data_IF_127172562511
#
_entry.id   IF_127172562511
#
_cell.length_a   1.000
_cell.length_b   1.000
_cell.length_c   1.000
_cell.angle_alpha   90.00
_cell.angle_beta   90.00
_cell.angle_gamma   90.00
#
_symmetry.space_group_name_H-M   'P 1'
#
loop_
_entity.id
_entity.type
_entity.pdbx_description
1 polymer ?
#
# COMPACT_ATOMS: atom_id res chain seq x y z
N UNK A 1 -4.53 -22.38 13.36
CA UNK A 1 -4.85 -20.86 14.07
C UNK A 1 -4.07 -19.48 14.22
N UNK A 2 -2.72 -19.60 14.23
CA UNK A 2 -2.19 -18.24 14.67
C UNK A 2 -2.59 -17.54 13.15
N UNK A 3 -2.11 -18.17 12.39
CA UNK A 3 -2.31 -17.69 10.66
C UNK A 3 -3.44 -17.05 10.72
N UNK A 4 -4.57 -17.88 10.99
CA UNK A 4 -6.24 -17.27 10.63
C UNK A 4 -6.48 -16.48 11.28
N UNK A 5 -6.01 -16.31 12.81
CA UNK A 5 -6.10 -15.33 13.12
C UNK A 5 -5.75 -13.73 12.62
N UNK A 6 -4.27 -14.27 12.66
CA UNK A 6 -3.65 -13.09 12.36
C UNK A 6 -4.24 -12.24 11.10
N UNK A 7 -4.56 -13.32 9.72
CA UNK A 7 -5.27 -12.46 8.56
C UNK A 7 -6.76 -12.06 9.08
N UNK A 8 -7.48 -12.26 10.06
CA UNK A 8 -8.69 -11.79 10.34
C UNK A 8 -8.14 -10.40 10.92
N UNK A 9 -7.08 -10.51 11.63
CA UNK A 9 -6.77 -8.76 12.61
C UNK A 9 -6.58 -7.76 11.60
N UNK A 10 -5.50 -8.48 10.28
CA UNK A 10 -4.43 -7.51 9.29
C UNK A 10 -5.85 -7.05 8.84
N UNK A 11 -6.68 -8.01 8.42
CA UNK A 11 -7.93 -7.96 7.42
C UNK A 11 -8.79 -7.19 7.89
N UNK A 12 -9.35 -7.08 9.52
CA UNK A 12 -10.20 -6.10 9.71
C UNK A 12 -9.67 -4.84 9.85
N UNK A 13 -8.25 -4.57 10.42
CA UNK A 13 -7.23 -3.42 10.46
C UNK A 13 -7.38 -2.41 9.16
N UNK A 14 -7.23 -2.94 8.36
CA UNK A 14 -7.11 -2.89 6.30
C UNK A 14 -8.43 -2.41 6.29
N UNK A 15 -9.24 -3.55 6.01
CA UNK A 15 -10.49 -3.29 5.52
C UNK A 15 -11.54 -2.59 6.12
N UNK A 16 -11.45 -2.33 7.73
CA UNK A 16 -12.83 -1.19 7.96
C UNK A 16 -12.20 -0.12 7.76
N UNK A 17 -10.97 0.43 7.72
CA UNK A 17 -10.90 1.61 7.04
C UNK A 17 -11.36 1.84 5.98
N UNK A 18 -10.82 1.08 5.10
CA UNK A 18 -10.91 1.14 3.98
C UNK A 18 -12.80 1.01 2.75
N UNK A 19 -14.06 -0.03 4.05
CA UNK A 19 -15.13 0.23 3.73
C UNK A 19 -15.35 1.43 4.23
N UNK A 20 -15.11 1.81 5.37
CA UNK A 20 -15.20 3.51 5.99
C UNK A 20 -15.36 4.71 4.75
N UNK A 21 -14.27 4.57 4.10
CA UNK A 21 -13.96 5.81 2.79
C UNK A 21 -14.34 5.16 1.79
N UNK A 22 -14.45 4.43 1.54
CA UNK A 22 -15.39 3.94 0.23
C UNK A 22 -17.10 4.63 0.40
N UNK A 23 -17.07 3.62 1.70
CA UNK A 23 -19.02 3.95 2.24
C UNK A 23 -19.13 5.63 1.95
N UNK A 24 -18.10 6.43 2.22
CA UNK A 24 -18.15 8.00 2.01
C UNK A 24 -17.97 8.52 0.62
N UNK A 25 -17.08 7.94 0.14
CA UNK A 25 -17.31 7.98 -1.18
C UNK A 25 -18.50 7.95 -2.09
N UNK A 26 -18.98 6.65 -2.12
CA UNK A 26 -20.26 6.35 -2.38
C UNK A 26 -21.85 6.95 -2.27
N UNK A 27 -21.54 7.58 -0.66
CA UNK A 27 -22.34 8.85 -0.34
C UNK A 27 -22.74 9.97 -0.78
N UNK A 28 -21.26 10.57 -1.12
CA UNK A 28 -21.04 11.86 -1.38
C UNK A 28 -20.14 11.85 -3.06
N UNK A 29 -20.70 11.30 -4.08
CA UNK A 29 -19.90 10.57 -4.96
C UNK A 29 -19.56 12.26 -5.92
N UNK A 30 -18.04 12.49 -6.45
CA UNK A 30 -17.56 13.29 -6.98
C UNK A 30 -16.05 13.11 -8.13
N UNK A 31 -15.41 13.61 -8.80
CA UNK A 31 -14.09 13.35 -9.49
C UNK A 31 -13.11 13.49 -8.17
N UNK A 32 -13.84 14.37 -7.49
CA UNK A 32 -12.31 13.88 -6.30
C UNK A 32 -12.99 12.87 -5.17
N UNK A 33 -13.89 12.40 -5.08
CA UNK A 33 -13.95 11.07 -4.10
C UNK A 33 -13.77 10.07 -4.86
N UNK A 34 -13.19 9.41 -5.99
CA UNK A 34 -12.23 8.61 -6.57
C UNK A 34 -11.03 9.06 -5.88
N UNK A 35 -10.46 9.93 -5.86
CA UNK A 35 -9.21 10.42 -4.58
C UNK A 35 -9.20 9.25 -3.86
N UNK A 36 -9.44 9.54 -2.45
CA UNK A 36 -9.79 8.56 -1.63
C UNK A 36 -10.20 7.35 -1.84
N UNK A 37 -11.08 7.22 -2.49
CA UNK A 37 -11.17 5.66 -2.69
C UNK A 37 -10.15 5.21 -3.66
N UNK A 38 -10.05 5.33 -4.81
CA UNK A 38 -8.96 4.82 -5.38
C UNK A 38 -7.53 4.69 -4.44
N UNK A 39 -7.24 5.23 -3.43
CA UNK A 39 -6.28 5.21 -2.84
C UNK A 39 -6.32 4.22 -1.54
N UNK A 40 -7.31 4.44 -1.03
CA UNK A 40 -8.13 3.28 0.14
C UNK A 40 -7.90 1.58 -0.27
N UNK A 41 -8.27 1.78 -1.85
CA UNK A 41 -7.91 0.36 -2.45
C UNK A 41 -6.55 0.02 -2.07
N UNK A 42 -6.03 0.97 -2.91
CA UNK A 42 -4.19 0.92 -3.29
C UNK A 42 -3.75 0.87 -1.87
N UNK A 43 -3.95 1.57 -0.97
CA UNK A 43 -3.08 1.37 0.20
C UNK A 43 -3.47 0.84 1.26
N UNK A 44 -4.67 0.41 1.28
CA UNK A 44 -5.24 -0.46 2.44
C UNK A 44 -5.67 -2.01 2.08
N UNK A 45 -5.65 -2.67 0.76
CA UNK A 45 -5.53 -3.94 0.34
C UNK A 45 -4.36 -4.55 -0.49
N UNK A 46 -4.40 -3.28 -1.62
CA UNK A 46 -3.55 -3.98 -2.76
C UNK A 46 -2.13 -4.20 -2.18
N UNK A 47 -1.24 -3.00 -1.64
CA UNK A 47 -0.32 -3.11 -1.12
C UNK A 47 0.06 -3.90 -0.21
N UNK A 48 -0.44 -3.70 0.88
CA UNK A 48 -0.59 -4.77 2.15
C UNK A 48 -0.57 -6.16 1.65
N UNK A 49 -1.39 -6.44 1.03
CA UNK A 49 -1.86 -7.79 0.18
C UNK A 49 -0.13 -8.51 -0.34
N UNK A 50 -0.08 -7.44 -1.46
CA UNK A 50 1.55 -7.29 -2.05
C UNK A 50 2.20 -7.76 -1.28
N UNK A 51 2.66 -7.21 -0.20
CA UNK A 51 3.89 -7.57 1.24
C UNK A 51 3.26 -8.77 1.54
N UNK A 52 2.03 -8.81 2.02
CA UNK A 52 1.94 -10.02 2.96
C UNK A 52 2.06 -11.22 2.03
N UNK A 53 1.88 -10.82 1.13
CA UNK A 53 2.08 -12.29 -0.42
C UNK A 53 3.99 -12.66 -0.14
N UNK A 54 4.69 -11.74 0.08
CA UNK A 54 5.84 -11.77 -0.11
C UNK A 54 6.62 -12.34 1.51
N UNK A 55 5.72 -11.99 2.23
CA UNK A 55 5.93 -12.66 3.61
C UNK A 55 5.81 -14.42 3.89
N UNK A 56 4.41 -14.63 3.04
CA UNK A 56 4.04 -15.72 2.95
C UNK A 56 5.34 -16.95 1.95
N UNK A 57 6.05 -15.99 1.32
CA UNK A 57 6.67 -16.79 0.40
C UNK A 57 8.15 -16.70 0.65
N UNK A 58 8.58 -16.09 1.68
CA UNK A 58 9.92 -16.50 2.82
C UNK A 58 9.64 -17.60 3.46
N UNK A 59 8.16 -18.21 3.58
CA UNK A 59 8.09 -19.12 4.95
C UNK A 59 7.78 -20.90 3.83
N UNK A 60 7.68 -20.66 2.19
CA UNK A 60 7.59 -21.77 1.52
C UNK A 60 9.53 -22.14 0.65
N UNK A 61 9.64 -23.50 0.83
CA UNK A 61 10.80 -23.98 0.01
C UNK A 61 10.60 -24.03 -1.34
N UNK A 62 9.06 -24.59 -1.33
CA UNK A 62 8.26 -25.11 -2.61
C UNK A 62 8.66 -24.00 -4.22
N UNK A 63 9.54 -24.56 -4.74
CA UNK A 63 9.78 -23.77 -6.18
C UNK A 63 8.21 -22.76 -6.86
N UNK A 64 7.36 -24.06 -7.16
CA UNK A 64 6.03 -23.30 -7.76
C UNK A 64 5.52 -22.43 -7.20
N UNK A 65 5.11 -23.07 -5.98
CA UNK A 65 4.19 -21.91 -4.52
C UNK A 65 5.51 -20.59 -4.91
N UNK A 66 6.24 -20.70 -4.62
CA UNK A 66 7.42 -18.87 -4.47
C UNK A 66 7.18 -18.45 -5.87
N UNK A 67 6.66 -18.91 -7.10
CA UNK A 67 6.46 -18.49 -8.53
C UNK A 67 5.37 -17.79 -8.42
N UNK A 68 4.13 -18.48 -7.95
CA UNK A 68 2.72 -18.15 -7.65
C UNK A 68 2.58 -16.95 -7.24
N UNK A 69 3.61 -16.85 -5.73
CA UNK A 69 3.43 -15.98 -4.85
C UNK A 69 4.10 -14.48 -5.51
N UNK A 70 4.98 -14.42 -6.06
CA UNK A 70 5.52 -13.49 -6.65
C UNK A 70 4.87 -13.14 -7.89
N UNK A 71 4.21 -14.12 -8.34
CA UNK A 71 3.40 -13.38 -9.63
C UNK A 71 2.00 -12.60 -8.88
N UNK A 72 1.65 -13.36 -7.40
CA UNK A 72 0.65 -12.61 -6.91
C UNK A 72 0.93 -11.31 -6.70
N UNK A 73 2.15 -11.23 -6.20
CA UNK A 73 2.93 -9.75 -5.31
C UNK A 73 2.89 -8.90 -6.69
N UNK A 74 3.24 -9.29 -7.62
CA UNK A 74 3.54 -8.33 -9.52
C UNK A 74 2.03 -7.98 -9.29
N UNK A 75 1.08 -8.69 -9.09
CA UNK A 75 -0.31 -8.34 -9.45
C UNK A 75 -1.07 -7.49 -8.79
N UNK A 76 -0.74 -7.48 -7.05
CA UNK A 76 -1.17 -6.40 -6.15
C UNK A 76 -0.72 -4.97 -6.33
N UNK A 77 0.65 -5.34 -6.74
CA UNK A 77 1.67 -3.64 -6.83
C UNK A 77 1.06 -2.79 -8.26
N UNK A 78 1.42 -4.00 -9.28
CA UNK A 78 0.53 -3.45 -10.68
C UNK A 78 -0.50 -2.52 -10.17
N UNK A 79 -1.80 -3.43 -9.81
CA UNK A 79 -3.22 -2.95 -9.01
C UNK A 79 -3.11 -1.85 -8.47
N UNK A 80 -2.50 -1.65 -7.32
CA UNK A 80 -2.29 -0.99 -6.69
C UNK A 80 -1.65 0.41 -7.19
N UNK A 81 -0.71 0.31 -8.29
CA UNK A 81 -0.14 1.41 -8.96
C UNK A 81 -1.50 2.23 -9.86
N UNK A 82 -1.94 1.05 -10.17
CA UNK A 82 -3.38 2.07 -11.53
C UNK A 82 -4.29 2.71 -10.64
N UNK A 83 -4.64 2.23 -9.33
CA UNK A 83 -5.59 2.76 -9.04
C UNK A 83 -4.89 3.87 -7.97
N UNK A 84 -3.54 4.14 -7.40
CA UNK A 84 -2.57 5.41 -6.88
C UNK A 84 -2.74 6.30 -8.53
N UNK A 85 -2.52 5.82 -9.82
CA UNK A 85 -2.46 6.81 -10.93
C UNK A 85 -3.52 7.51 -10.73
N UNK A 86 -4.85 6.94 -10.87
CA UNK A 86 -6.05 6.90 -11.18
C UNK A 86 -6.73 7.41 -10.42
N UNK A 87 -6.06 7.87 -8.94
CA UNK A 87 -6.68 8.58 -7.75
C UNK A 87 -5.84 9.83 -7.80
N UNK A 88 -4.37 9.69 -8.35
CA UNK A 88 -4.12 11.30 -8.11
C UNK A 88 -4.33 12.10 -9.81
N UNK A 89 -4.71 11.29 -11.01
CA UNK A 89 -5.91 12.25 -12.14
C UNK A 89 -6.73 12.96 -11.35
N UNK A 90 -7.46 12.18 -10.92
CA UNK A 90 -8.94 12.48 -9.88
C UNK A 90 -8.82 13.60 -9.06
N UNK A 91 -7.78 13.73 -8.14
CA UNK A 91 -6.96 14.87 -7.54
C UNK A 91 -7.04 16.06 -8.13
N UNK A 92 -5.83 15.66 -9.00
CA UNK A 92 -5.19 16.65 -10.29
C UNK A 92 -5.87 17.25 -10.71
N UNK A 93 -7.30 16.84 -11.79
CA UNK A 93 -8.40 17.07 -12.02
C UNK A 93 -9.39 18.18 -11.57
N UNK A 94 -9.62 17.80 -10.46
CA UNK A 94 -10.61 18.44 -9.49
C UNK A 94 -9.93 19.77 -9.36
N UNK A 95 -8.10 19.91 -8.68
CA UNK A 95 -8.06 21.37 -8.17
C UNK A 95 -7.91 22.17 -9.58
N UNK A 96 -7.51 21.77 -10.65
CA UNK A 96 -7.35 22.56 -11.99
C UNK A 96 -8.70 23.14 -12.07
N UNK A 97 -9.92 21.89 -12.02
CA UNK A 97 -11.33 22.53 -12.29
C UNK A 97 -11.79 23.48 -10.82
N UNK A 98 -11.30 23.64 -10.18
CA UNK A 98 -11.51 24.76 -9.17
C UNK A 98 -10.36 25.73 -9.27
N UNK A 99 -9.14 25.77 -9.68
CA UNK A 99 -8.22 26.75 -9.55
C UNK A 99 -7.69 26.67 -8.21
N UNK A 100 -7.36 25.54 -7.79
CA UNK A 100 -6.73 25.55 -6.48
C UNK A 100 -5.08 25.04 -6.67
N UNK A 101 -4.05 25.47 -6.09
CA UNK A 101 -3.16 25.07 -6.41
C UNK A 101 -2.43 24.17 -6.14
N UNK A 102 -1.66 23.24 -6.60
CA UNK A 102 -1.04 21.55 -6.25
C UNK A 102 0.07 21.51 -4.95
N UNK A 103 0.23 20.53 -4.58
CA UNK A 103 1.26 20.19 -3.68
C UNK A 103 1.30 20.94 -2.63
N UNK A 104 0.26 21.76 -2.12
CA UNK A 104 0.64 22.85 -1.23
C UNK A 104 0.83 22.10 0.79
N UNK A 105 0.38 21.07 0.48
CA UNK A 105 -0.23 20.08 1.40
C UNK A 105 1.05 18.97 2.19
N UNK A 106 1.28 18.60 3.15
CA UNK A 106 2.13 17.82 3.48
C UNK A 106 1.71 16.52 3.26
N UNK A 107 0.61 15.99 2.93
CA UNK A 107 0.11 14.77 2.44
C UNK A 107 0.29 14.98 0.96
N UNK A 108 0.17 15.86 0.39
CA UNK A 108 0.71 16.31 -1.29
C UNK A 108 2.21 15.55 -1.26
N UNK A 109 3.15 16.30 -0.14
CA UNK A 109 4.51 15.77 -0.81
C UNK A 109 4.69 14.69 0.09
N UNK A 110 4.64 14.05 1.16
CA UNK A 110 4.70 12.84 1.17
C UNK A 110 3.87 11.43 0.20
N UNK A 111 2.75 11.71 -0.19
CA UNK A 111 2.31 10.94 -1.07
C UNK A 111 3.30 11.21 -2.55
N UNK A 112 3.41 12.53 -3.36
CA UNK A 112 4.12 12.36 -4.39
C UNK A 112 5.32 11.88 -4.05
N UNK A 113 6.32 12.37 -3.05
CA UNK A 113 7.17 11.42 -2.82
C UNK A 113 7.67 9.57 -2.69
N UNK A 114 6.16 9.18 -2.13
CA UNK A 114 5.69 7.79 -2.45
C UNK A 114 5.94 7.22 -3.60
N UNK A 115 4.47 7.69 -4.04
CA UNK A 115 4.41 7.53 -5.42
C UNK A 115 5.38 7.65 -6.28
N UNK A 116 6.56 8.45 -6.47
CA UNK A 116 8.15 8.34 -7.24
C UNK A 116 8.64 7.07 -6.92
N UNK A 117 9.01 6.76 -5.22
CA UNK A 117 9.50 5.58 -4.94
C UNK A 117 8.81 4.57 -5.29
N UNK A 118 7.53 4.11 -4.92
CA UNK A 118 6.96 3.19 -5.77
C UNK A 118 6.95 2.82 -7.24
N UNK A 119 6.76 4.00 -7.96
CA UNK A 119 6.91 3.65 -9.40
C UNK A 119 8.01 3.34 -9.35
N UNK A 120 9.33 3.68 -9.12
CA UNK A 120 10.92 3.83 -9.74
C UNK A 120 11.00 2.11 -9.03
N UNK A 121 10.24 1.43 -7.79
CA UNK A 121 10.32 0.37 -7.41
C UNK A 121 9.98 -0.45 -8.40
N UNK A 122 8.69 -0.22 -8.35
CA UNK A 122 7.86 -1.19 -9.91
C UNK A 122 8.75 -1.50 -10.79
N UNK A 123 8.84 -0.46 -11.46
CA UNK A 123 9.93 -0.76 -13.16
C UNK A 123 10.86 -1.30 -12.11
N UNK A 124 11.96 -1.13 -11.32
CA UNK A 124 13.14 -1.98 -11.58
C UNK A 124 12.54 -3.53 -10.86
N UNK A 125 11.67 -3.74 -10.36
CA UNK A 125 11.10 -4.49 -10.19
C UNK A 125 10.05 -5.77 -11.83
N UNK A 126 9.80 -4.92 -12.44
CA UNK A 126 9.65 -5.43 -13.61
C UNK A 126 10.76 -5.61 -13.86
N UNK A 127 11.95 -4.80 -14.63
CA UNK A 127 12.98 -4.50 -15.47
C UNK A 127 14.01 -6.47 -14.96
N UNK A 128 13.45 -6.52 -13.83
CA UNK A 128 14.79 -7.12 -13.19
C UNK A 128 13.53 -8.75 -13.33
N UNK A 129 12.52 -9.04 -13.78
CA UNK A 129 11.84 -9.84 -13.81
C UNK A 129 12.12 -10.26 -15.87
N UNK A 130 11.53 -9.12 -16.08
CA UNK A 130 11.42 -9.20 -17.58
C UNK A 130 12.50 -8.69 -19.05
N UNK A 131 13.52 -8.12 -17.98
CA UNK A 131 14.10 -7.94 -19.44
C UNK A 131 15.67 -8.19 -19.73
N UNK A 132 15.46 -10.00 -19.02
CA UNK A 132 16.55 -10.77 -19.52
C UNK A 132 15.98 -11.38 -20.37
N UNK A 133 17.19 -12.40 -21.36
CA UNK A 133 16.77 -13.66 -22.34
C UNK A 133 15.77 -14.70 -22.00
N UNK A 134 15.09 -14.54 -20.50
CA UNK A 134 14.34 -15.41 -19.87
C UNK A 134 13.74 -14.43 -18.57
N UNK A 135 12.37 -14.85 -18.22
CA UNK A 135 11.80 -14.69 -17.54
C UNK A 135 12.25 -14.87 -15.63
N UNK A 136 12.50 -13.98 -14.92
CA UNK A 136 12.96 -14.61 -13.37
C UNK A 136 12.05 -14.24 -12.45
N UNK A 137 11.29 -15.06 -11.96
CA UNK A 137 10.51 -15.23 -11.00
C UNK A 137 11.08 -14.92 -9.62
N UNK A 138 12.54 -15.13 -9.66
CA UNK A 138 13.02 -15.82 -8.21
C UNK A 138 14.17 -15.24 -7.93
N UNK A 139 14.17 -13.76 -8.14
CA UNK A 139 15.30 -12.90 -7.83
C UNK A 139 15.71 -12.16 -6.39
N UNK A 140 16.40 -11.88 -5.76
CA UNK A 140 16.68 -11.46 -4.45
C UNK A 140 17.75 -9.88 -4.47
N UNK A 141 17.48 -8.54 -4.43
CA UNK A 141 17.46 -7.13 -4.86
C UNK A 141 17.56 -6.57 -3.54
N UNK A 142 18.34 -6.31 -2.64
CA UNK A 142 18.14 -5.50 -1.16
C UNK A 142 17.86 -4.18 -1.62
N UNK A 143 17.76 -3.29 -2.79
CA UNK A 143 17.10 -2.14 -2.91
C UNK A 143 15.88 -2.37 -2.95
N UNK A 144 15.53 -3.51 -4.24
CA UNK A 144 14.04 -3.33 -4.22
C UNK A 144 12.53 -3.46 -3.04
N UNK A 145 13.95 -4.52 -2.24
CA UNK A 145 13.67 -4.66 -0.86
C UNK A 145 13.07 -3.36 0.31
N UNK A 146 13.97 -2.63 0.53
CA UNK A 146 14.12 -1.73 1.20
C UNK A 146 13.54 -0.03 0.28
N UNK A 147 12.90 -0.26 -0.84
CA UNK A 147 12.49 1.12 -1.53
C UNK A 147 10.95 0.08 -1.75
N UNK A 148 10.41 -1.18 -1.50
CA UNK A 148 9.19 -1.69 -1.31
C UNK A 148 8.82 -1.30 0.12
N UNK A 149 9.96 -1.48 1.05
CA UNK A 149 9.47 -1.41 2.71
C UNK A 149 8.95 0.39 3.11
N UNK A 150 10.20 1.48 2.22
CA UNK A 150 9.70 2.89 2.24
C UNK A 150 8.17 3.36 1.52
N UNK A 151 8.21 2.82 0.75
CA UNK A 151 7.09 2.52 -0.07
C UNK A 151 5.96 2.23 0.58
N UNK A 152 5.64 1.49 1.17
CA UNK A 152 4.71 0.59 2.22
C UNK A 152 4.78 1.73 3.42
N UNK A 153 5.96 2.31 3.95
CA UNK A 153 5.35 2.97 5.09
C UNK A 153 5.12 4.06 4.47
N UNK A 154 5.45 4.54 3.93
CA UNK A 154 4.90 5.70 2.94
C UNK A 154 3.57 6.09 2.75
N UNK A 155 3.15 4.86 1.72
CA UNK A 155 1.94 4.71 1.92
C UNK A 155 0.69 4.80 3.18
N UNK A 156 1.28 3.91 3.91
CA UNK A 156 0.51 4.50 4.99
C UNK A 156 0.40 5.66 6.29
N UNK A 157 1.69 6.21 6.02
CA UNK A 157 1.71 7.94 6.50
C UNK A 157 0.80 8.68 5.50
N UNK A 158 0.80 8.46 4.47
CA UNK A 158 -0.04 9.53 3.41
C UNK A 158 -1.82 9.00 3.06
N UNK A 159 -1.92 8.29 3.53
CA UNK A 159 -3.26 7.57 3.99
C UNK A 159 -3.52 8.44 5.25
N UNK A 160 -3.35 8.35 6.46
CA UNK A 160 -3.63 9.10 7.86
C UNK A 160 -3.33 10.51 7.55
N UNK A 161 -2.39 11.33 6.81
CA UNK A 161 -1.88 12.31 6.33
C UNK A 161 -3.36 13.03 5.43
N UNK A 162 -3.85 11.69 4.40
CA UNK A 162 -5.06 12.29 3.77
C UNK A 162 -6.24 12.57 4.48
N UNK A 163 -6.67 11.51 5.47
CA UNK A 163 -7.33 12.22 6.43
C UNK A 163 -7.62 13.30 6.92
N UNK A 164 -6.68 13.85 7.60
CA UNK A 164 -6.59 15.32 8.16
C UNK A 164 -5.92 16.16 7.15
N UNK A 165 -5.29 16.28 6.31
CA UNK A 165 -4.71 17.35 5.68
C UNK A 165 -6.01 17.76 5.02
N UNK A 166 -7.17 17.05 4.02
CA UNK A 166 -7.66 18.17 3.26
C UNK A 166 -9.16 18.13 3.66
N UNK A 167 -10.15 19.21 3.14
CA UNK A 167 -11.33 19.29 3.95
C UNK A 167 -12.21 18.11 3.80
N UNK A 168 -12.09 17.36 2.75
CA UNK A 168 -12.88 16.04 2.86
C UNK A 168 -12.72 15.11 3.76
N UNK A 169 -11.59 14.28 4.52
CA UNK A 169 -11.25 13.96 5.62
C UNK A 169 -12.63 14.90 6.92
N UNK A 170 -12.32 15.74 7.06
CA UNK A 170 -13.19 16.53 8.10
C UNK A 170 -14.59 16.87 7.84
N UNK A 171 -14.59 16.82 6.49
CA UNK A 171 -16.20 16.86 6.06
C UNK A 171 -16.92 15.53 6.23
N UNK A 172 -16.56 14.46 5.81
CA UNK A 172 -16.96 13.10 5.10
C UNK A 172 -16.85 11.95 6.87
N UNK A 173 -16.00 12.21 7.75
CA UNK A 173 -15.79 11.79 8.12
C UNK A 173 -16.04 12.53 9.70
N UNK A 174 -15.44 13.65 9.88
CA UNK A 174 -15.72 14.03 11.57
C UNK A 174 -14.80 13.41 12.36
N UNK A 175 -14.16 14.29 13.51
CA UNK A 175 -12.86 14.62 14.20
C UNK A 175 -13.44 12.84 14.92
N UNK A 176 -14.58 12.34 15.08
CA UNK A 176 -14.18 10.88 15.66
C UNK A 176 -13.92 9.13 14.81
N UNK A 177 -14.45 9.77 13.56
CA UNK A 177 -14.44 8.76 12.57
C UNK A 177 -12.99 8.96 11.98
N UNK A 178 -12.37 10.42 11.77
CA UNK A 178 -11.12 10.57 11.42
C UNK A 178 -9.88 9.73 12.44
N UNK A 179 -9.96 10.06 13.71
CA UNK A 179 -8.72 9.39 14.69
C UNK A 179 -9.46 7.60 14.47
N UNK A 180 -10.69 7.40 14.36
CA UNK A 180 -10.51 5.99 14.33
C UNK A 180 -9.82 5.39 13.16
N UNK A 181 -10.31 5.97 12.08
CA UNK A 181 -9.76 5.07 10.65
C UNK A 181 -8.29 5.37 11.01
N UNK A 182 -7.54 6.86 11.31
CA UNK A 182 -6.03 6.74 11.52
C UNK A 182 -5.30 5.72 12.27
N UNK A 183 -5.90 5.57 13.62
CA UNK A 183 -5.67 4.63 14.49
C UNK A 183 -5.38 3.31 13.91
N UNK A 184 -6.59 2.96 13.34
CA UNK A 184 -6.56 1.28 12.72
C UNK A 184 -5.21 1.35 11.75
N UNK A 185 -5.34 1.86 10.49
CA UNK A 185 -4.33 1.83 9.55
C UNK A 185 -2.96 2.17 10.17
N UNK A 186 -2.74 3.04 10.97
CA UNK A 186 -1.54 3.13 12.00
C UNK A 186 -1.10 1.67 12.43
N UNK A 187 -2.13 1.24 13.03
CA UNK A 187 -1.80 0.31 14.16
C UNK A 187 -1.47 -0.94 12.59
N UNK A 188 -2.34 -1.80 11.81
CA UNK A 188 -2.34 -2.14 10.54
C UNK A 188 -0.81 -1.78 10.25
N UNK A 189 -0.77 -0.94 9.95
CA UNK A 189 0.86 -1.10 9.20
C UNK A 189 1.75 -1.01 10.01
N UNK A 190 1.80 -0.93 11.54
CA UNK A 190 2.85 -1.12 12.49
C UNK A 190 2.66 -2.47 12.47
N UNK A 191 1.73 -3.24 12.99
CA UNK A 191 1.71 -4.74 12.66
C UNK A 191 2.23 -5.56 11.78
N UNK A 192 2.15 -4.77 10.37
CA UNK A 192 2.29 -5.44 9.14
C UNK A 192 4.26 -5.08 8.92
N UNK A 193 4.65 -4.30 9.35
CA UNK A 193 5.94 -3.77 9.37
C UNK A 193 6.53 -4.75 10.48
N UNK A 194 6.41 -4.77 11.84
CA UNK A 194 6.78 -5.29 12.47
C UNK A 194 6.99 -6.87 12.24
N UNK A 195 6.14 -7.75 11.81
CA UNK A 195 6.01 -9.14 10.78
C UNK A 195 6.96 -9.41 9.96
N UNK A 196 7.13 -7.71 9.16
CA UNK A 196 8.24 -8.25 7.97
C UNK A 196 9.91 -8.05 9.02
N UNK A 197 9.90 -7.10 9.87
CA UNK A 197 11.24 -7.39 10.70
C UNK A 197 11.38 -8.57 11.52
N UNK A 198 10.55 -8.76 11.90
CA UNK A 198 11.18 -10.38 12.75
C UNK A 198 10.96 -11.87 12.02
N UNK A 199 10.18 -11.60 10.53
CA UNK A 199 10.51 -12.90 9.29
C UNK A 199 11.79 -12.67 9.02
N UNK A 200 12.17 -11.22 8.74
CA UNK A 200 13.52 -10.87 8.21
C UNK A 200 14.91 -11.91 9.37
N UNK A 201 14.62 -11.66 10.65
CA UNK A 201 15.87 -12.07 11.55
C UNK A 201 15.23 -13.80 11.90
N UNK A 202 14.25 -14.82 11.81
CA UNK A 202 14.59 -15.93 11.95
C UNK A 202 15.09 -17.09 10.41
N UNK A 203 15.31 -16.19 9.36
CA UNK A 203 15.82 -16.50 7.94
C UNK A 203 17.30 -16.54 8.34
N UNK A 204 17.82 -15.79 9.35
CA UNK A 204 19.71 -15.59 9.91
C UNK A 204 19.79 -16.66 10.51
N UNK A 205 19.30 -17.23 11.59
CA UNK A 205 19.38 -17.80 12.74
C UNK A 205 19.52 -19.32 12.03
N UNK A 206 18.82 -19.64 11.28
CA UNK A 206 18.70 -21.23 10.65
C UNK A 206 19.74 -21.29 9.84
N UNK A 207 20.86 -20.45 9.49
CA UNK A 207 21.98 -20.13 8.15
C UNK A 207 23.26 -20.96 8.97
N UNK A 208 23.12 -20.85 10.50
CA UNK A 208 24.41 -20.76 11.51
C UNK A 208 24.08 -22.10 12.26
N UNK A 209 23.03 -23.08 11.79
CA UNK A 209 22.74 -24.39 12.24
C UNK A 209 23.08 -25.58 11.02
#
# INVERSE_FOLDING_TARGET
MAKTLELLVLGGLLGAPGAVILSKCVAAPSLFALHPAANALAFLLCFPAGLYVMLERKGTADFQRRVLLSKLHMFFQVTAMLLLSAGGVAAYMTKDAFGKAHFTSTHSWVAGGTATLSSLNMLGGLATTFAGKKTSWQWKNPGHRIGGTLAFLGGGCSVVLGVYSGGWGVAQLGADLQLKVAGAVAAAYALLFLKLLTTSATAVTKKIE
#
